data_IF_818947244033
#
_entry.id   IF_818947244033
#
_cell.length_a   1.000
_cell.length_b   1.000
_cell.length_c   1.000
_cell.angle_alpha   90.00
_cell.angle_beta   90.00
_cell.angle_gamma   90.00
#
_symmetry.space_group_name_H-M   'P 1'
#
loop_
_entity.id
_entity.type
_entity.pdbx_description
1 polymer ?
#
# COMPACT_ATOMS: atom_id res chain seq x y z
N UNK A 1 62.23 25.33 -6.40
CA UNK A 1 60.92 26.15 -6.18
C UNK A 1 59.89 24.73 -5.84
N UNK A 2 59.32 24.50 -5.28
CA UNK A 2 58.54 23.35 -5.07
C UNK A 2 57.09 23.97 -4.42
N UNK A 3 56.04 23.80 -5.88
CA UNK A 3 54.57 24.02 -5.49
C UNK A 3 53.47 22.60 -5.83
N UNK A 4 53.28 22.04 -4.69
CA UNK A 4 52.48 20.95 -4.48
C UNK A 4 51.19 21.47 -4.97
N UNK A 5 50.82 20.24 -6.37
CA UNK A 5 49.30 20.54 -6.59
C UNK A 5 48.39 19.59 -5.61
N UNK A 6 47.07 20.09 -4.97
CA UNK A 6 46.54 19.51 -4.28
C UNK A 6 45.62 18.54 -4.76
N UNK A 7 45.47 17.46 -3.74
CA UNK A 7 45.03 16.10 -3.60
C UNK A 7 43.55 15.93 -4.19
N UNK A 8 43.30 15.30 -5.07
CA UNK A 8 41.90 14.94 -5.77
C UNK A 8 41.15 14.06 -4.24
N UNK A 9 40.24 14.74 -4.00
CA UNK A 9 38.96 13.91 -2.87
C UNK A 9 38.33 13.31 -4.05
N UNK A 10 39.16 11.74 -3.96
CA UNK A 10 38.20 11.35 -4.20
C UNK A 10 36.60 10.71 -3.50
N UNK A 11 35.43 11.45 -3.54
CA UNK A 11 34.27 11.08 -2.91
C UNK A 11 33.76 9.66 -3.60
N UNK A 12 33.92 9.16 -2.76
CA UNK A 12 33.48 7.62 -2.98
C UNK A 12 32.34 7.56 -2.31
N UNK A 13 31.55 7.74 -3.17
CA UNK A 13 29.83 7.55 -3.12
C UNK A 13 29.35 6.05 -3.11
N UNK A 14 29.31 5.38 -1.90
CA UNK A 14 28.54 4.46 -1.53
C UNK A 14 28.76 2.92 -2.29
N UNK A 15 29.50 2.72 -1.53
CA UNK A 15 29.50 1.07 -1.40
C UNK A 15 28.38 0.39 -0.04
N UNK A 16 26.96 0.66 -0.57
CA UNK A 16 26.40 -0.05 0.36
C UNK A 16 26.21 -1.54 -0.38
N UNK A 17 27.17 -1.89 0.43
CA UNK A 17 27.27 -3.05 0.85
C UNK A 17 25.95 -4.27 1.36
N UNK A 18 25.13 -3.85 1.17
CA UNK A 18 23.75 -5.02 1.87
C UNK A 18 23.95 -6.52 1.19
N UNK A 19 24.30 -6.97 1.18
CA UNK A 19 23.97 -8.68 0.89
C UNK A 19 22.19 -8.73 0.74
N UNK A 20 22.20 -9.76 -0.18
CA UNK A 20 20.21 -10.14 -0.31
C UNK A 20 20.20 -10.43 1.38
N UNK A 21 19.55 -9.50 1.86
CA UNK A 21 18.78 -10.19 3.13
C UNK A 21 17.47 -10.02 2.12
N UNK A 22 17.33 -11.97 1.74
CA UNK A 22 15.72 -12.14 1.30
C UNK A 22 14.66 -11.66 2.40
N UNK A 23 14.56 -11.00 2.91
CA UNK A 23 13.62 -10.90 4.12
C UNK A 23 12.74 -9.45 3.77
N UNK A 24 13.39 -8.91 2.97
CA UNK A 24 12.47 -7.53 2.22
C UNK A 24 11.07 -7.86 1.86
N UNK A 25 10.32 -8.66 2.09
CA UNK A 25 8.90 -9.10 1.32
C UNK A 25 7.81 -8.78 2.42
N UNK A 26 6.98 -8.34 2.14
CA UNK A 26 6.42 -8.23 3.21
C UNK A 26 5.29 -9.35 2.44
N UNK A 27 5.77 -10.57 3.05
CA UNK A 27 4.84 -11.77 3.24
C UNK A 27 3.38 -11.57 2.87
N UNK A 28 2.71 -11.82 1.52
CA UNK A 28 1.15 -11.88 1.62
C UNK A 28 0.87 -12.96 2.24
N UNK A 29 0.43 -12.34 3.59
CA UNK A 29 -0.53 -13.41 4.77
C UNK A 29 -1.63 -13.73 4.02
N UNK A 30 -1.71 -14.59 3.96
CA UNK A 30 -3.01 -15.16 2.95
C UNK A 30 -4.06 -15.98 4.66
N UNK A 31 -4.72 -15.15 4.97
CA UNK A 31 -6.02 -15.57 6.22
C UNK A 31 -6.33 -17.02 5.84
N UNK A 32 -5.92 -17.70 6.81
CA UNK A 32 -6.68 -19.15 7.03
C UNK A 32 -8.21 -19.54 6.58
N UNK A 33 -8.65 -19.83 5.50
CA UNK A 33 -9.95 -19.51 5.40
C UNK A 33 -10.50 -20.23 6.53
N UNK A 34 -11.58 -19.94 7.12
CA UNK A 34 -12.53 -20.48 8.65
C UNK A 34 -13.39 -21.90 7.96
N UNK A 35 -12.83 -22.71 8.76
CA UNK A 35 -13.48 -24.05 8.49
C UNK A 35 -14.82 -23.98 8.68
N UNK A 36 -15.93 -22.93 9.11
CA UNK A 36 -16.88 -23.16 8.85
C UNK A 36 -17.43 -21.78 8.11
N UNK A 37 -18.12 -22.51 6.74
CA UNK A 37 -18.33 -21.32 5.50
C UNK A 37 -19.44 -20.17 6.31
N UNK A 38 -19.87 -19.82 7.14
CA UNK A 38 -21.05 -19.00 8.24
C UNK A 38 -20.04 -18.56 8.59
N UNK A 39 -19.29 -18.74 9.53
CA UNK A 39 -18.36 -18.02 10.29
C UNK A 39 -17.12 -17.23 8.92
N UNK A 40 -17.26 -17.70 7.66
CA UNK A 40 -16.45 -17.27 6.14
C UNK A 40 -17.26 -15.76 6.33
N UNK A 41 -18.92 -15.87 5.61
CA UNK A 41 -19.02 -15.10 5.63
C UNK A 41 -19.26 -13.78 6.63
N UNK A 42 -18.79 -13.63 8.27
CA UNK A 42 -19.18 -12.98 8.92
C UNK A 42 -17.58 -12.24 8.74
N UNK A 43 -16.69 -13.50 8.81
CA UNK A 43 -15.33 -12.35 8.76
C UNK A 43 -15.20 -11.54 7.94
N UNK A 44 -15.48 -11.82 6.51
CA UNK A 44 -15.26 -11.40 5.48
C UNK A 44 -16.50 -9.66 5.74
N UNK A 45 -17.15 -9.45 6.60
CA UNK A 45 -17.51 -8.36 6.96
C UNK A 45 -16.75 -7.44 7.96
N UNK A 46 -15.78 -7.41 7.70
CA UNK A 46 -14.85 -6.73 9.18
C UNK A 46 -14.11 -5.98 8.18
N UNK A 47 -14.18 -4.62 8.78
CA UNK A 47 -12.88 -3.88 8.56
C UNK A 47 -11.33 -4.39 8.29
N UNK A 48 -10.87 -5.22 8.91
CA UNK A 48 -9.83 -5.69 9.37
C UNK A 48 -9.86 -6.76 7.78
N UNK A 49 -10.26 -7.86 7.63
CA UNK A 49 -10.41 -8.42 6.13
C UNK A 49 -10.71 -7.55 5.28
N UNK A 50 -11.58 -6.48 5.10
CA UNK A 50 -11.74 -5.91 4.03
C UNK A 50 -10.11 -4.92 3.63
N UNK A 51 -9.39 -4.53 4.84
CA UNK A 51 -8.16 -3.62 4.51
C UNK A 51 -7.46 -4.75 3.86
N UNK A 52 -6.92 -5.78 5.01
CA UNK A 52 -6.19 -7.03 4.71
C UNK A 52 -6.22 -7.59 2.71
N UNK A 53 -8.02 -7.69 2.48
CA UNK A 53 -8.30 -8.00 1.12
C UNK A 53 -7.44 -6.82 0.04
N UNK A 54 -7.56 -5.70 0.27
CA UNK A 54 -7.06 -4.61 -0.59
C UNK A 54 -5.64 -4.67 -0.47
N UNK A 55 -5.21 -4.47 0.59
CA UNK A 55 -3.07 -5.19 0.87
C UNK A 55 -3.02 -5.88 0.33
N UNK A 56 -3.55 -7.23 -0.52
CA UNK A 56 -3.49 -8.70 -1.27
C UNK A 56 -3.51 -8.45 -2.12
N UNK A 57 -4.78 -7.66 -2.64
CA UNK A 57 -5.18 -7.38 -4.62
C UNK A 57 -4.15 -6.27 -4.89
N UNK A 58 -3.63 -5.11 -4.20
CA UNK A 58 -2.52 -4.25 -4.36
C UNK A 58 -1.23 -4.69 -4.57
N UNK A 59 -0.60 -5.57 -3.79
CA UNK A 59 0.47 -6.31 -3.58
C UNK A 59 0.56 -7.44 -4.85
N UNK A 60 -0.23 -8.18 -5.25
CA UNK A 60 -0.20 -9.01 -5.90
C UNK A 60 -0.19 -8.28 -7.39
N UNK A 61 -0.49 -7.45 -8.11
CA UNK A 61 -1.02 -6.72 -9.12
C UNK A 61 0.08 -5.94 -9.26
N UNK A 62 0.76 -5.04 -8.17
CA UNK A 62 1.88 -4.75 -8.42
C UNK A 62 3.47 -5.12 -9.08
N UNK A 63 3.07 -6.62 -8.22
CA UNK A 63 4.16 -7.39 -8.72
C UNK A 63 3.86 -8.09 -9.71
N UNK A 64 2.34 -8.17 -10.43
CA UNK A 64 2.61 -8.48 -11.58
C UNK A 64 3.18 -7.60 -12.87
N UNK A 65 3.21 -6.74 -12.64
CA UNK A 65 3.18 -5.59 -13.44
C UNK A 65 4.23 -4.61 -13.34
N UNK A 66 5.34 -4.93 -12.17
CA UNK A 66 6.72 -4.50 -11.99
C UNK A 66 7.22 -4.50 -13.00
N UNK A 67 7.68 -5.42 -14.12
CA UNK A 67 8.58 -5.31 -15.12
C UNK A 67 8.34 -4.89 -16.11
N UNK A 68 6.94 -4.17 -16.27
CA UNK A 68 6.61 -2.49 -17.09
C UNK A 68 7.84 -1.97 -17.04
N UNK A 69 7.84 -0.96 -18.34
CA UNK A 69 8.50 0.06 -18.81
C UNK A 69 7.96 1.34 -18.35
N UNK A 70 6.38 1.22 -18.48
CA UNK A 70 5.41 2.50 -17.87
C UNK A 70 6.51 3.01 -16.91
N UNK A 71 5.86 4.33 -16.36
CA UNK A 71 5.83 5.14 -15.22
C UNK A 71 5.45 4.27 -13.94
N UNK A 72 6.13 4.77 -12.85
CA UNK A 72 5.50 3.70 -11.38
C UNK A 72 4.05 4.22 -11.10
N UNK A 73 4.05 5.44 -11.21
CA UNK A 73 2.86 6.24 -10.53
C UNK A 73 1.68 5.34 -11.73
N UNK A 74 1.86 5.35 -13.06
CA UNK A 74 0.52 4.71 -14.07
C UNK A 74 0.28 3.37 -13.51
N UNK A 75 1.66 2.88 -13.30
CA UNK A 75 1.49 1.21 -13.26
C UNK A 75 0.33 1.41 -11.89
N UNK A 76 0.55 2.44 -11.04
CA UNK A 76 0.10 2.07 -9.62
C UNK A 76 -1.32 2.94 -9.69
N UNK A 77 -1.65 3.18 -10.45
CA UNK A 77 -2.89 3.54 -10.75
C UNK A 77 -3.57 2.44 -11.27
N UNK A 78 -3.25 2.01 -12.41
CA UNK A 78 -3.64 0.76 -12.59
C UNK A 78 -3.73 -0.32 -12.11
N UNK A 79 -2.98 -0.54 -11.16
CA UNK A 79 -2.72 -1.37 -10.11
C UNK A 79 -4.03 -1.46 -9.11
N UNK A 80 -4.33 0.20 -8.35
CA UNK A 80 -5.84 0.49 -7.93
C UNK A 80 -6.85 0.39 -8.83
N UNK A 81 -6.91 0.31 -9.81
CA UNK A 81 -8.32 0.29 -10.85
C UNK A 81 -8.47 -1.37 -10.91
N UNK A 82 -7.33 -2.08 -11.18
CA UNK A 82 -7.40 -3.67 -11.09
C UNK A 82 -7.99 -4.14 -9.94
N UNK A 83 -7.95 -3.48 -8.49
CA UNK A 83 -8.54 -3.90 -7.06
C UNK A 83 -9.55 -2.77 -6.63
N UNK A 84 -10.20 -2.21 -7.54
CA UNK A 84 -11.37 -1.41 -7.30
C UNK A 84 -12.40 -2.03 -6.24
N UNK A 85 -12.53 -2.97 -6.86
CA UNK A 85 -13.75 -3.44 -5.49
C UNK A 85 -13.32 -4.33 -4.18
N UNK A 86 -11.69 -4.13 -4.16
CA UNK A 86 -11.60 -4.38 -3.06
C UNK A 86 -11.08 -3.02 -2.02
N UNK A 87 -11.02 -2.04 -2.83
CA UNK A 87 -10.76 -0.88 -2.72
C UNK A 87 -11.55 -0.46 -2.13
N UNK A 88 -12.65 0.07 -2.74
CA UNK A 88 -13.73 0.38 -2.55
C UNK A 88 -14.69 -0.09 -1.35
N UNK A 89 -14.22 -1.61 -0.79
CA UNK A 89 -14.83 -2.18 0.36
C UNK A 89 -14.41 -1.58 1.30
N UNK A 90 -12.56 -1.21 1.38
CA UNK A 90 -12.44 -0.91 2.49
C UNK A 90 -12.76 0.32 2.59
N UNK A 91 -12.56 1.23 2.03
CA UNK A 91 -12.87 2.98 2.05
C UNK A 91 -13.77 3.09 2.46
N UNK A 92 -15.22 2.43 2.00
CA UNK A 92 -16.85 2.30 2.57
C UNK A 92 -16.60 1.83 4.27
N UNK A 93 -15.90 0.92 4.48
CA UNK A 93 -15.73 0.52 6.22
C UNK A 93 -14.84 1.72 6.88
N UNK A 94 -13.81 2.45 6.42
CA UNK A 94 -13.10 3.39 6.78
C UNK A 94 -14.03 4.65 7.30
N UNK A 95 -15.13 5.17 5.58
CA UNK A 95 -15.84 6.05 5.73
C UNK A 95 -16.84 5.79 7.09
N UNK A 96 -17.53 4.52 7.10
CA UNK A 96 -18.45 4.26 8.19
C UNK A 96 -18.08 4.58 9.66
N UNK A 97 -16.62 4.12 9.72
CA UNK A 97 -15.87 3.98 11.24
C UNK A 97 -15.68 5.77 11.74
N UNK A 98 -15.23 6.38 10.29
CA UNK A 98 -15.41 7.74 10.70
C UNK A 98 -16.43 8.70 10.91
N UNK A 99 -17.67 8.28 9.97
CA UNK A 99 -18.84 8.79 10.77
C UNK A 99 -19.51 8.27 11.93
N UNK A 100 -19.70 7.34 12.21
CA UNK A 100 -19.53 6.39 13.73
C UNK A 100 -18.80 7.21 15.06
N UNK A 101 -17.41 7.74 14.82
CA UNK A 101 -16.69 7.80 15.42
C UNK A 101 -17.16 8.97 16.47
N UNK A 102 -17.39 9.95 15.46
CA UNK A 102 -18.06 11.22 15.58
C UNK A 102 -18.93 11.41 17.18
N UNK A 103 -18.72 12.60 18.06
CA UNK A 103 -19.27 12.46 19.41
C UNK A 103 -21.02 12.44 19.13
N UNK A 104 -21.48 12.17 19.98
CA UNK A 104 -23.29 12.27 19.82
C UNK A 104 -23.51 14.02 20.45
N UNK A 105 -24.29 14.88 19.25
CA UNK A 105 -24.84 16.07 19.00
C UNK A 105 -24.15 16.53 18.00
N UNK A 106 -22.73 16.10 17.97
CA UNK A 106 -22.34 16.73 16.33
C UNK A 106 -23.32 16.90 15.16
N UNK A 107 -23.56 18.07 14.21
CA UNK A 107 -24.80 17.93 13.12
C UNK A 107 -24.39 16.42 12.31
N UNK A 108 -25.65 16.13 11.23
CA UNK A 108 -25.50 15.36 10.71
C UNK A 108 -24.69 15.63 9.38
N UNK A 109 -24.72 16.76 8.89
CA UNK A 109 -23.83 17.40 7.75
C UNK A 109 -22.63 16.99 8.09
N UNK A 110 -22.14 17.32 9.51
CA UNK A 110 -20.81 17.56 9.63
C UNK A 110 -20.08 16.08 10.16
N UNK A 111 -20.85 15.14 10.48
CA UNK A 111 -20.64 13.37 10.72
C UNK A 111 -20.17 13.33 9.26
N UNK A 112 -20.89 13.76 8.06
CA UNK A 112 -20.80 12.83 6.72
C UNK A 112 -19.89 13.60 5.95
N UNK A 113 -19.45 14.59 6.28
CA UNK A 113 -18.26 15.74 5.63
C UNK A 113 -17.01 14.76 6.39
N UNK A 114 -16.87 14.52 7.59
CA UNK A 114 -15.83 14.21 8.08
C UNK A 114 -15.57 12.17 7.55
N UNK A 115 -16.90 11.64 7.11
CA UNK A 115 -16.82 10.25 6.66
C UNK A 115 -16.22 10.87 5.07
N UNK A 116 -16.74 11.26 4.43
CA UNK A 116 -15.88 11.66 2.96
C UNK A 116 -14.64 12.25 2.79
N UNK A 117 -14.27 13.09 3.80
CA UNK A 117 -12.75 12.87 4.20
C UNK A 117 -11.72 11.63 4.48
N UNK A 118 -12.58 11.24 5.12
CA UNK A 118 -11.85 9.61 5.61
C UNK A 118 -11.74 9.07 4.63
N UNK A 119 -12.57 8.77 3.78
CA UNK A 119 -12.99 7.98 2.39
C UNK A 119 -11.96 8.71 1.03
N UNK A 120 -12.10 9.95 1.14
CA UNK A 120 -11.03 10.91 -0.10
C UNK A 120 -9.29 10.27 0.74
N UNK A 121 -9.04 10.63 1.96
CA UNK A 121 -7.62 9.89 2.19
C UNK A 121 -7.47 8.42 2.63
N UNK A 122 -8.34 7.80 2.76
CA UNK A 122 -8.41 6.31 2.39
C UNK A 122 -7.84 5.95 0.94
N UNK A 123 -8.87 6.51 0.12
CA UNK A 123 -8.13 6.19 -1.39
C UNK A 123 -7.00 6.78 -1.99
N UNK A 124 -6.09 7.93 -1.23
CA UNK A 124 -5.04 8.77 -1.73
C UNK A 124 -4.02 7.66 -0.62
N UNK A 125 -4.04 6.85 0.23
CA UNK A 125 -2.97 6.03 0.93
C UNK A 125 -2.99 4.46 -0.12
N UNK A 126 -4.17 3.96 -0.25
CA UNK A 126 -4.00 3.16 -1.25
C UNK A 126 -3.24 3.14 -2.80
N UNK A 127 -3.57 4.45 -3.15
CA UNK A 127 -3.01 4.91 -4.15
C UNK A 127 -1.21 4.91 -4.11
N UNK A 128 -0.69 5.41 -2.44
CA UNK A 128 0.33 5.12 -1.85
C UNK A 128 0.88 4.27 -2.22
N UNK A 129 0.34 3.22 -1.15
CA UNK A 129 0.74 1.55 -0.87
C UNK A 129 0.76 1.26 -2.22
N UNK A 130 0.05 1.06 -3.26
CA UNK A 130 0.15 0.85 -4.50
C UNK A 130 1.67 0.46 -5.09
N UNK A 131 1.95 2.26 -5.16
CA UNK A 131 3.34 2.48 -5.63
C UNK A 131 4.03 2.39 -4.98
N UNK A 132 4.52 2.10 -3.85
CA UNK A 132 5.39 1.91 -3.05
C UNK A 132 5.24 0.29 -3.56
N UNK A 133 4.41 -0.49 -4.03
CA UNK A 133 4.79 -2.08 -3.65
C UNK A 133 5.64 -2.03 -5.16
N UNK A 134 5.00 -0.87 -6.30
CA UNK A 134 5.10 -1.10 -7.66
C UNK A 134 7.18 -0.97 -7.45
N UNK A 135 7.16 -0.10 -6.89
CA UNK A 135 8.71 0.36 -6.69
C UNK A 135 9.67 -0.83 -5.92
N UNK A 136 8.97 -1.27 -4.98
CA UNK A 136 9.64 -2.91 -3.89
C UNK A 136 9.97 -3.79 -4.77
N UNK A 137 8.98 -3.68 -5.84
CA UNK A 137 8.99 -4.93 -7.29
C UNK A 137 10.02 -4.58 -8.49
N UNK A 138 10.10 -3.34 -8.76
CA UNK A 138 10.81 -2.57 -9.88
C UNK A 138 12.50 -2.56 -9.09
N UNK A 139 12.29 -2.07 -7.65
CA UNK A 139 14.20 -2.53 -7.34
C UNK A 139 14.96 -4.51 -6.91
N UNK A 140 13.91 -5.38 -7.61
CA UNK A 140 14.16 -6.71 -7.35
C UNK A 140 14.65 -7.23 -6.06
N UNK A 141 13.54 -6.47 -5.11
CA UNK A 141 13.60 -6.69 -3.79
C UNK A 141 12.82 -7.90 -3.09
N UNK A 142 12.33 -8.37 -4.31
CA UNK A 142 10.86 -9.54 -4.28
C UNK A 142 11.27 -10.96 -5.35
N UNK A 143 11.50 -12.08 -5.15
CA UNK A 143 10.98 -12.99 -5.84
C UNK A 143 10.02 -13.75 -5.48
N UNK A 144 8.81 -13.61 -6.57
CA UNK A 144 7.99 -14.62 -6.16
C UNK A 144 8.16 -16.10 -5.41
#
# INVERSE_FOLDING_TARGET
MRIAIIAAMGLTLASCTQGPDSSVCTPIIEPTPPSDPVAGVAQRDTLEWSMGNAERCLHRNAYRLHTTTDEADIVARAVVQACESAVERAVSYRRAQAFQGEPQGTPLDERFKVGDEAAAAARRSWLEFALMKVVEGRAGRCKP
#
